data_IF_750938908269
#
_entry.id   IF_750938908269
#
_cell.length_a   1.000
_cell.length_b   1.000
_cell.length_c   1.000
_cell.angle_alpha   90.00
_cell.angle_beta   90.00
_cell.angle_gamma   90.00
#
_symmetry.space_group_name_H-M   'P 1'
#
loop_
_entity.id
_entity.type
_entity.pdbx_description
1 polymer ?
#
# COMPACT_ATOMS: atom_id res chain seq x y z
N UNK A 1 3.56 -16.36 1.83
CA UNK A 1 4.60 -15.30 1.60
C UNK A 1 3.57 -14.57 1.26
N UNK A 2 4.21 -12.95 1.20
CA UNK A 2 3.27 -12.10 0.81
C UNK A 2 3.30 -11.08 -0.55
N UNK A 3 4.10 -12.26 -1.26
CA UNK A 3 3.84 -11.76 -2.57
C UNK A 3 3.11 -12.76 -3.16
N UNK A 4 2.76 -12.34 -4.52
CA UNK A 4 1.98 -13.10 -5.48
C UNK A 4 0.23 -12.82 -4.75
N UNK A 5 -0.37 -12.17 -4.30
CA UNK A 5 -1.79 -12.01 -4.95
C UNK A 5 -2.00 -11.44 -6.02
N UNK A 6 -1.08 -10.64 -6.59
CA UNK A 6 -1.48 -10.06 -8.12
C UNK A 6 -0.55 -9.91 -8.57
N UNK A 7 -0.25 -9.98 -10.13
CA UNK A 7 0.69 -9.35 -11.38
C UNK A 7 0.77 -7.76 -10.43
N UNK A 8 1.88 -7.36 -10.61
CA UNK A 8 2.27 -5.89 -10.15
C UNK A 8 2.42 -5.60 -11.57
N UNK A 9 2.96 -5.29 -12.56
CA UNK A 9 2.90 -5.11 -13.85
C UNK A 9 2.77 -6.03 -14.94
N UNK A 10 1.88 -5.08 -15.70
CA UNK A 10 1.25 -6.00 -17.09
C UNK A 10 1.65 -6.52 -17.80
N UNK A 11 3.23 -6.51 -17.35
CA UNK A 11 4.14 -7.17 -18.23
C UNK A 11 4.28 -8.51 -17.38
N UNK A 12 4.35 -8.94 -16.08
CA UNK A 12 4.59 -9.52 -15.16
C UNK A 12 4.06 -11.26 -15.80
N UNK A 13 4.76 -12.09 -15.12
CA UNK A 13 4.13 -13.23 -15.70
C UNK A 13 4.49 -14.28 -14.09
N UNK A 14 3.45 -14.75 -14.00
CA UNK A 14 3.34 -15.32 -12.53
C UNK A 14 2.95 -17.22 -12.77
N UNK A 15 3.98 -17.68 -12.30
CA UNK A 15 3.77 -19.20 -12.31
C UNK A 15 3.55 -19.58 -10.90
N UNK A 16 2.34 -20.09 -10.13
CA UNK A 16 2.18 -20.31 -9.38
C UNK A 16 2.21 -22.12 -9.27
N UNK A 17 2.84 -22.72 -7.79
CA UNK A 17 2.41 -23.88 -8.23
C UNK A 17 0.84 -24.77 -7.08
N UNK A 18 0.60 -25.43 -7.25
CA UNK A 18 -0.87 -25.82 -6.73
C UNK A 18 -1.51 -25.03 -5.81
N UNK A 19 -2.65 -24.47 -6.12
CA UNK A 19 -3.04 -22.83 -5.88
C UNK A 19 -4.41 -23.58 -5.33
N UNK A 20 -5.53 -22.95 -4.99
CA UNK A 20 -6.84 -23.08 -4.51
C UNK A 20 -7.24 -21.72 -4.00
N UNK A 21 -8.38 -21.56 -4.33
CA UNK A 21 -9.09 -20.13 -4.09
C UNK A 21 -10.56 -20.68 -3.39
N UNK A 22 -10.54 -19.88 -2.64
CA UNK A 22 -12.24 -20.25 -2.22
C UNK A 22 -13.25 -19.64 -2.88
N UNK A 23 -14.76 -20.40 -3.30
CA UNK A 23 -15.63 -20.34 -4.03
C UNK A 23 -16.64 -20.51 -2.60
N UNK A 24 -17.70 -19.39 -2.72
CA UNK A 24 -18.70 -20.49 -1.86
C UNK A 24 -18.32 -20.61 -0.55
N UNK A 25 -16.86 -20.82 0.20
CA UNK A 25 -16.24 -21.63 1.45
C UNK A 25 -15.49 -22.79 0.96
N UNK A 26 -16.03 -22.89 -0.14
CA UNK A 26 -15.07 -24.23 -0.53
C UNK A 26 -13.42 -24.14 -1.28
N UNK A 27 -12.93 -25.03 -1.13
CA UNK A 27 -11.50 -24.68 -1.78
C UNK A 27 -11.75 -25.16 -3.34
N UNK A 28 -11.02 -24.57 -4.08
CA UNK A 28 -11.45 -24.45 -5.86
C UNK A 28 -9.89 -24.79 -6.55
N UNK A 29 -9.51 -25.49 -6.71
CA UNK A 29 -7.81 -25.94 -7.47
C UNK A 29 -8.49 -24.58 -8.80
N UNK A 30 -6.81 -24.16 -8.71
CA UNK A 30 -6.98 -23.54 -10.50
C UNK A 30 -5.70 -23.73 -10.86
N UNK A 31 -5.66 -22.85 -11.89
CA UNK A 31 -4.48 -23.55 -12.91
C UNK A 31 -2.83 -22.64 -12.47
N UNK A 32 -2.03 -22.91 -12.66
CA UNK A 32 -0.57 -22.33 -12.16
C UNK A 32 -0.67 -21.17 -13.04
N UNK A 33 -1.10 -20.85 -14.17
CA UNK A 33 -1.35 -19.37 -14.67
C UNK A 33 -2.76 -18.27 -13.76
N UNK A 34 -3.53 -18.74 -13.13
CA UNK A 34 -4.83 -18.06 -12.96
C UNK A 34 -4.38 -16.55 -12.91
N UNK A 35 -3.32 -16.13 -11.57
CA UNK A 35 -3.07 -14.72 -12.05
C UNK A 35 -2.69 -14.04 -12.78
N UNK A 36 -2.27 -14.67 -14.16
CA UNK A 36 -1.88 -13.85 -15.11
C UNK A 36 -3.30 -14.01 -15.79
N UNK A 37 -4.21 -14.62 -15.81
CA UNK A 37 -6.06 -13.75 -16.26
C UNK A 37 -6.80 -13.39 -15.91
N UNK A 38 -5.96 -12.50 -14.26
CA UNK A 38 -6.44 -11.31 -13.65
C UNK A 38 -5.66 -10.22 -14.06
N UNK A 39 -6.18 -9.22 -13.44
CA UNK A 39 -6.01 -7.70 -13.93
C UNK A 39 -4.62 -7.43 -13.24
N UNK A 40 -3.61 -6.96 -13.53
CA UNK A 40 -2.67 -6.43 -12.90
C UNK A 40 -2.75 -5.23 -11.80
N UNK A 41 -2.01 -4.89 -10.94
CA UNK A 41 -2.43 -3.78 -10.08
C UNK A 41 -1.92 -2.48 -10.71
N UNK A 42 -1.17 -2.55 -11.70
CA UNK A 42 -0.68 -1.48 -13.23
C UNK A 42 -2.14 -1.31 -13.38
N UNK A 43 -2.80 -2.25 -13.93
CA UNK A 43 -3.84 -2.22 -14.84
C UNK A 43 -5.28 -1.58 -13.65
N UNK A 44 -5.46 -2.40 -12.96
CA UNK A 44 -6.48 -2.07 -11.53
C UNK A 44 -6.18 -0.15 -11.21
N UNK A 45 -4.99 0.40 -11.39
CA UNK A 45 -5.28 1.72 -10.66
C UNK A 45 -4.81 2.80 -11.54
N UNK A 46 -4.94 2.25 -13.06
CA UNK A 46 -5.08 3.13 -14.09
C UNK A 46 -6.45 4.36 -13.91
N UNK A 47 -7.02 4.00 -13.34
CA UNK A 47 -8.36 4.66 -13.30
C UNK A 47 -8.24 5.79 -11.62
N UNK A 48 -7.32 5.55 -11.61
CA UNK A 48 -6.47 6.38 -10.51
C UNK A 48 -6.22 7.98 -10.88
N UNK A 49 -6.09 8.85 -10.19
CA UNK A 49 -5.88 10.30 -10.63
C UNK A 49 -6.61 11.69 -10.00
N UNK A 50 -7.43 11.17 -8.91
CA UNK A 50 -8.20 12.54 -9.25
C UNK A 50 -7.76 13.69 -8.34
N UNK A 51 -7.73 15.12 -8.62
CA UNK A 51 -6.85 16.04 -7.36
C UNK A 51 -7.59 15.36 -5.77
N UNK A 52 -6.80 15.89 -5.24
CA UNK A 52 -6.64 16.31 -3.63
C UNK A 52 -7.67 14.82 -2.98
N UNK A 53 -7.25 13.44 -3.52
CA UNK A 53 -7.41 12.36 -3.75
C UNK A 53 -7.13 11.82 -2.21
N UNK A 54 -7.86 10.78 -1.33
CA UNK A 54 -7.38 9.64 -0.90
C UNK A 54 -7.69 8.27 -1.22
N UNK A 55 -6.12 7.82 -1.50
CA UNK A 55 -5.99 6.25 -1.82
C UNK A 55 -5.87 5.47 -0.82
N UNK A 56 -6.66 4.36 -0.66
CA UNK A 56 -6.68 2.91 -0.09
C UNK A 56 -6.61 1.95 -1.42
N UNK A 57 -5.56 1.10 -0.59
CA UNK A 57 -4.87 0.30 -1.18
C UNK A 57 -4.10 -0.86 -0.22
N UNK A 58 -4.51 -2.23 -0.86
CA UNK A 58 -4.06 -2.63 0.42
C UNK A 58 -2.62 -3.43 0.32
N UNK A 59 -2.06 -3.33 -0.84
CA UNK A 59 -0.40 -3.26 -0.99
C UNK A 59 0.17 -1.98 -0.79
N UNK A 60 1.52 -1.71 -0.16
CA UNK A 60 1.95 -0.32 0.10
C UNK A 60 2.98 -0.44 -1.56
N UNK A 61 2.62 1.14 -1.30
CA UNK A 61 4.32 1.13 -2.40
C UNK A 61 5.91 0.73 -2.17
N UNK A 62 6.66 0.28 -3.70
CA UNK A 62 7.62 -0.29 -3.35
C UNK A 62 8.67 0.76 -2.88
N UNK A 63 9.87 0.12 -2.60
CA UNK A 63 11.52 0.49 -1.85
C UNK A 63 11.29 1.58 -0.99
N UNK A 64 9.81 2.13 -0.16
CA UNK A 64 10.14 2.76 0.88
C UNK A 64 10.40 1.83 2.32
N UNK A 65 10.28 2.41 3.42
CA UNK A 65 9.64 2.18 4.60
C UNK A 65 8.48 1.36 4.42
N UNK A 66 7.46 1.97 4.04
CA UNK A 66 6.01 0.66 4.42
C UNK A 66 5.58 -0.32 3.91
N UNK A 67 7.33 -0.82 2.91
CA UNK A 67 6.68 -2.19 2.57
C UNK A 67 7.87 -3.57 2.68
N UNK A 68 8.29 -3.54 4.04
CA UNK A 68 9.76 -3.93 4.23
C UNK A 68 9.20 -4.80 5.18
N UNK A 69 9.93 -6.51 4.95
CA UNK A 69 9.40 -7.63 5.95
C UNK A 69 10.55 -7.94 7.08
N UNK A 70 10.23 -9.07 7.61
CA UNK A 70 11.09 -9.43 8.95
C UNK A 70 12.78 -9.39 8.59
N UNK A 71 12.41 -9.69 7.13
CA UNK A 71 14.07 -10.45 6.63
C UNK A 71 14.65 -9.05 6.15
N UNK A 72 14.17 -8.14 6.44
CA UNK A 72 14.44 -6.87 5.56
C UNK A 72 14.56 -6.38 3.81
N UNK A 73 13.65 -7.79 3.24
CA UNK A 73 13.03 -7.12 2.31
C UNK A 73 11.86 -6.39 2.15
N UNK A 74 12.33 -6.25 0.47
CA UNK A 74 10.78 -4.82 0.18
C UNK A 74 10.25 -5.94 -0.56
N UNK A 75 8.84 -5.73 -0.76
CA UNK A 75 7.87 -5.95 -1.40
C UNK A 75 6.61 -5.60 -2.14
N UNK A 76 6.26 -3.97 -1.81
CA UNK A 76 5.57 -3.41 -2.23
C UNK A 76 5.39 -3.92 -3.41
N UNK A 77 4.12 -2.70 -4.09
CA UNK A 77 4.18 -2.50 -5.52
C UNK A 77 5.01 -1.38 -6.12
N UNK A 78 5.38 -1.69 -7.21
CA UNK A 78 5.95 -0.65 -8.87
C UNK A 78 5.37 0.31 -9.34
N UNK A 79 3.97 -0.72 -9.48
CA UNK A 79 2.95 -0.15 -10.44
C UNK A 79 2.52 0.69 -9.30
N UNK A 80 1.99 0.86 -8.14
CA UNK A 80 1.35 1.63 -7.02
C UNK A 80 2.09 2.55 -6.54
N UNK A 81 3.69 2.68 -6.68
CA UNK A 81 4.40 4.06 -6.35
C UNK A 81 4.55 4.65 -7.62
N UNK A 82 4.74 4.16 -8.88
CA UNK A 82 4.56 4.99 -10.06
C UNK A 82 3.43 5.64 -10.39
N UNK A 83 2.23 5.35 -9.84
CA UNK A 83 1.02 6.01 -9.80
C UNK A 83 1.17 7.56 -8.80
N UNK A 84 1.44 6.71 -7.48
CA UNK A 84 1.90 8.01 -6.59
C UNK A 84 2.41 8.88 -7.13
N UNK A 85 3.80 8.92 -7.89
CA UNK A 85 4.77 9.71 -8.38
C UNK A 85 4.02 10.67 -9.40
N UNK A 86 3.52 10.39 -10.14
CA UNK A 86 3.02 10.31 -11.48
C UNK A 86 1.77 11.68 -11.15
N UNK A 87 0.76 10.96 -9.98
CA UNK A 87 -0.86 11.63 -9.57
C UNK A 87 -0.73 12.55 -8.55
N UNK A 88 -0.02 12.72 -7.86
CA UNK A 88 0.71 12.89 -6.57
C UNK A 88 -0.65 12.97 -5.36
N UNK A 89 -1.45 11.62 -5.56
CA UNK A 89 -2.89 12.06 -4.32
C UNK A 89 -2.10 12.89 -3.14
N UNK A 90 -3.10 13.01 -2.29
CA UNK A 90 -3.63 13.76 -0.56
C UNK A 90 -2.21 13.40 0.22
N UNK A 91 -3.25 11.73 -0.01
CA UNK A 91 -2.87 10.47 1.15
C UNK A 91 -2.90 9.08 0.04
N UNK A 92 -1.83 8.55 0.49
CA UNK A 92 -2.45 6.80 0.32
C UNK A 92 -2.21 6.20 1.70
N UNK A 93 -3.48 4.81 1.49
CA UNK A 93 -3.36 4.20 3.32
C UNK A 93 -3.29 2.51 3.08
N UNK A 94 -2.60 2.44 3.43
CA UNK A 94 -1.85 0.73 2.98
C UNK A 94 -1.86 -0.23 4.43
N UNK A 95 -1.70 -1.55 4.20
CA UNK A 95 -2.07 -2.44 4.84
C UNK A 95 -0.79 -3.63 4.48
N UNK A 96 -1.45 -4.82 4.43
CA UNK A 96 -0.55 -5.92 3.71
C UNK A 96 0.97 -6.41 4.29
N UNK A 97 2.10 -5.53 5.06
CA UNK A 97 2.92 -5.85 5.12
C UNK A 97 3.29 -4.98 6.69
N UNK A 98 2.26 -5.29 7.23
CA UNK A 98 1.72 -5.11 8.48
C UNK A 98 3.01 -5.06 9.71
N UNK A 99 4.50 -5.91 9.39
CA UNK A 99 5.45 -5.76 10.17
C UNK A 99 6.35 -4.39 9.58
N UNK A 100 6.13 -3.90 8.51
CA UNK A 100 7.04 -3.04 8.41
C UNK A 100 6.82 -1.93 9.08
N UNK A 101 5.90 -0.74 9.96
CA UNK A 101 6.41 -0.01 10.40
C UNK A 101 7.20 -0.59 12.17
N UNK A 102 7.03 -1.58 12.55
CA UNK A 102 7.66 -2.38 13.82
C UNK A 102 9.08 -2.45 13.27
N UNK A 103 9.54 -3.28 12.34
CA UNK A 103 11.25 -3.47 11.62
C UNK A 103 11.52 -2.23 11.28
N UNK A 104 10.63 -1.12 10.38
CA UNK A 104 11.31 0.28 10.28
C UNK A 104 11.55 1.26 11.03
N UNK A 105 10.60 1.55 12.30
CA UNK A 105 10.27 2.11 13.24
C UNK A 105 9.18 3.51 12.98
N UNK A 106 8.59 3.36 11.61
CA UNK A 106 7.67 4.30 10.99
C UNK A 106 7.28 3.63 10.55
N UNK A 107 5.85 4.43 10.46
CA UNK A 107 4.50 4.20 10.26
C UNK A 107 4.13 4.73 9.12
N UNK A 108 4.77 6.11 8.64
CA UNK A 108 4.41 6.87 7.15
C UNK A 108 5.87 7.02 6.50
N UNK A 109 5.35 7.51 5.48
CA UNK A 109 6.47 8.14 4.55
C UNK A 109 6.07 9.35 3.61
N UNK A 110 7.16 10.41 3.09
CA UNK A 110 6.25 11.10 1.83
C UNK A 110 7.00 10.56 0.78
N UNK A 111 6.00 10.46 -0.53
CA UNK A 111 6.40 10.21 -1.80
C UNK A 111 6.14 11.63 -2.75
N UNK A 112 7.03 12.14 -3.14
CA UNK A 112 6.91 13.91 -3.54
C UNK A 112 5.58 14.55 -2.42
N UNK A 113 5.07 15.09 -2.71
CA UNK A 113 3.95 15.54 -1.88
C UNK A 113 2.60 14.47 -1.41
N UNK A 114 2.92 13.68 -1.90
CA UNK A 114 1.92 12.33 -1.15
C UNK A 114 2.56 12.07 0.32
N UNK A 115 1.71 11.68 1.14
CA UNK A 115 1.91 11.05 2.59
C UNK A 115 1.37 9.63 2.69
N UNK A 116 2.14 8.78 2.33
CA UNK A 116 1.59 7.08 2.69
C UNK A 116 1.95 6.48 3.76
N UNK A 117 1.33 5.94 4.36
CA UNK A 117 0.53 5.55 5.31
C UNK A 117 0.74 3.80 5.59
N UNK A 118 1.01 2.99 6.50
CA UNK A 118 1.06 1.89 6.72
C UNK A 118 0.90 1.87 8.50
N UNK A 119 -0.23 1.47 8.32
CA UNK A 119 -0.75 1.53 10.13
C UNK A 119 -0.17 0.76 11.00
N UNK A 120 0.32 -0.62 9.99
CA UNK A 120 1.34 -2.14 11.04
C UNK A 120 0.18 -2.53 11.83
N UNK A 121 0.89 -3.64 12.20
CA UNK A 121 -0.20 -4.70 13.09
C UNK A 121 1.07 -5.87 13.74
N UNK A 122 0.72 -6.18 15.16
CA UNK A 122 1.65 -6.68 16.16
C UNK A 122 0.30 -7.27 17.12
N UNK A 123 0.43 -7.50 18.59
CA UNK A 123 -0.13 -8.27 19.23
C UNK A 123 -0.68 -7.19 19.93
N UNK A 124 -0.83 -5.54 19.69
CA UNK A 124 -1.26 -4.28 20.45
C UNK A 124 -2.38 -4.03 19.06
N UNK A 125 -3.23 -2.82 19.35
CA UNK A 125 -4.10 -2.40 18.50
C UNK A 125 -3.30 -1.13 17.36
N UNK A 126 -2.88 -1.39 16.34
CA UNK A 126 -2.38 -0.46 15.67
C UNK A 126 -3.18 0.27 14.85
N UNK A 127 -3.61 1.48 14.86
CA UNK A 127 -4.55 2.55 14.08
C UNK A 127 -4.25 3.93 13.77
N UNK A 128 -4.51 4.51 13.22
CA UNK A 128 -4.08 5.89 12.45
C UNK A 128 -5.10 6.99 12.45
N UNK A 129 -4.89 7.64 13.43
CA UNK A 129 -6.37 8.80 13.50
C UNK A 129 -5.93 9.74 12.63
N UNK A 130 -6.88 10.60 11.40
CA UNK A 130 -6.35 11.78 10.53
C UNK A 130 -7.18 12.38 10.07
N UNK A 131 -7.06 13.89 11.21
CA UNK A 131 -7.80 14.72 10.91
C UNK A 131 -7.40 15.54 9.79
N UNK A 132 -8.61 16.00 9.19
CA UNK A 132 -7.81 16.77 7.82
C UNK A 132 -8.84 18.14 7.68
N UNK A 133 -7.77 19.19 7.92
CA UNK A 133 -8.19 20.39 7.80
C UNK A 133 -8.36 20.95 6.19
N UNK A 134 -8.49 22.15 5.91
CA UNK A 134 -7.99 22.96 4.55
C UNK A 134 -6.75 23.34 4.68
N UNK A 135 -6.08 23.78 5.84
CA UNK A 135 -4.63 24.30 5.88
C UNK A 135 -3.75 23.00 6.09
N UNK A 136 -4.31 21.80 6.92
CA UNK A 136 -3.29 21.34 7.80
C UNK A 136 -3.96 19.20 7.55
N UNK A 137 -3.27 19.04 7.59
CA UNK A 137 -3.01 17.33 8.01
C UNK A 137 -2.72 17.07 9.37
N UNK A 138 -3.34 16.19 10.15
CA UNK A 138 -2.93 15.94 11.43
C UNK A 138 -3.08 14.32 11.47
N UNK A 139 -1.84 13.40 11.70
CA UNK A 139 -1.50 12.04 11.83
C UNK A 139 -1.62 11.52 13.06
N UNK A 140 -2.38 10.42 13.99
CA UNK A 140 -1.69 10.00 14.69
C UNK A 140 -1.80 8.65 15.06
N UNK A 141 -0.64 7.96 14.92
CA UNK A 141 -0.56 6.61 15.49
C UNK A 141 -0.95 6.66 16.76
N UNK A 142 -1.90 5.06 17.17
CA UNK A 142 -1.91 4.88 18.54
C UNK A 142 -0.87 4.28 19.46
N UNK A 143 -0.04 3.52 18.99
CA UNK A 143 1.35 3.31 19.30
C UNK A 143 2.91 3.96 19.12
N UNK A 144 2.97 4.58 18.22
CA UNK A 144 4.46 5.41 17.57
C UNK A 144 4.18 6.48 17.79
N UNK A 145 2.79 7.61 18.41
CA UNK A 145 2.81 8.90 18.33
C UNK A 145 2.47 9.76 17.20
N UNK A 146 2.53 10.98 16.78
CA UNK A 146 1.81 11.81 16.30
C UNK A 146 2.84 12.89 14.96
N UNK A 147 2.26 13.02 13.94
CA UNK A 147 2.76 14.28 13.01
C UNK A 147 1.90 14.95 12.62
N UNK A 148 2.75 16.04 12.03
CA UNK A 148 1.62 17.21 11.52
C UNK A 148 2.19 17.44 10.11
N UNK A 149 1.34 17.78 9.38
CA UNK A 149 1.39 17.88 7.57
C UNK A 149 0.91 19.42 7.38
N UNK A 150 1.50 20.40 7.52
CA UNK A 150 1.21 22.19 6.83
C UNK A 150 1.00 21.63 5.39
N UNK A 151 -0.49 22.15 5.28
CA UNK A 151 -0.57 22.16 3.72
C UNK A 151 0.06 23.51 2.62
N UNK A 152 1.01 24.62 3.52
CA UNK A 152 1.27 25.37 2.67
C UNK A 152 2.10 25.45 1.59
N UNK A 153 2.86 24.20 1.67
CA UNK A 153 3.94 23.98 0.00
C UNK A 153 3.10 22.66 -0.51
N UNK A 154 1.99 22.49 -0.98
CA UNK A 154 1.03 21.81 -1.76
C UNK A 154 0.33 21.98 -2.57
N UNK A 155 0.34 23.56 -2.66
CA UNK A 155 -0.26 24.18 -3.96
C UNK A 155 1.16 25.12 -4.58
N UNK A 156 1.89 25.02 -4.62
CA UNK A 156 2.87 25.46 -5.77
C UNK A 156 3.26 24.33 -7.12
#
# INVERSE_FOLDING_TARGET
MKNFERRDLRADIVNQSSSYILDQGSPVPVSEYYLNDLPSIEEAVESFGLPNSIWVTHIPPSGGILDVLQNGQSVGSKALRNKIVKEQPLLTLHGHIHESPIITGRWYEEIGNTVSINAGQDKDLHAVIIDIEPSKIRLRHTLFGGHLINQDNLNM
#
